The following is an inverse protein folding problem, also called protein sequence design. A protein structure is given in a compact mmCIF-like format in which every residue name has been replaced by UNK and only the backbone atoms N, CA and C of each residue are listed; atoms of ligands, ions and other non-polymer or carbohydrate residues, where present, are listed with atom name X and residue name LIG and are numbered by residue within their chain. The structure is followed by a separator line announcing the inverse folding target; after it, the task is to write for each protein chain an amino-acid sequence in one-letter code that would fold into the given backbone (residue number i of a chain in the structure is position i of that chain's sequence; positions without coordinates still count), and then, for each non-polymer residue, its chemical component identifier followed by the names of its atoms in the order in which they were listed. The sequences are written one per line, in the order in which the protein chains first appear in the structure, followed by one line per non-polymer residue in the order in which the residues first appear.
data_IF_533788656477
#
_entry.id   IF_533788656477
#
_cell.length_a   1.000
_cell.length_b   1.000
_cell.length_c   1.000
_cell.angle_alpha   90.00
_cell.angle_beta   90.00
_cell.angle_gamma   90.00
#
_symmetry.space_group_name_H-M   'P 1'
#
loop_
_entity.id
_entity.type
_entity.pdbx_description
1 polymer ?
#
# COMPACT_ATOMS: atom_id res chain seq x y z
N UNK A 1 -24.71 -23.32 3.92
CA UNK A 1 -23.81 -23.20 2.50
C UNK A 1 -24.10 -21.89 1.71
N UNK A 2 -25.40 -21.41 1.87
CA UNK A 2 -26.25 -20.31 1.23
C UNK A 2 -26.28 -18.94 2.34
N UNK A 3 -25.62 -19.36 3.62
CA UNK A 3 -25.93 -17.93 4.93
C UNK A 3 -24.56 -17.87 4.62
N UNK A 4 -23.51 -18.26 5.01
CA UNK A 4 -22.01 -18.09 4.84
C UNK A 4 -21.95 -17.43 4.02
N UNK A 5 -22.19 -17.57 2.71
CA UNK A 5 -21.59 -16.59 1.52
C UNK A 5 -22.45 -14.88 1.49
N UNK A 6 -23.71 -15.01 2.08
CA UNK A 6 -24.21 -13.85 2.37
C UNK A 6 -23.27 -12.73 3.44
N UNK A 7 -22.94 -13.36 4.40
CA UNK A 7 -22.48 -12.69 5.23
C UNK A 7 -21.26 -12.50 5.06
N UNK A 8 -20.09 -13.28 4.52
CA UNK A 8 -19.01 -12.62 4.01
C UNK A 8 -18.87 -11.41 3.14
N UNK A 9 -20.15 -11.97 2.07
CA UNK A 9 -20.30 -10.76 1.20
C UNK A 9 -20.49 -9.40 1.43
N UNK A 10 -21.20 -9.27 2.74
CA UNK A 10 -22.03 -8.09 3.24
C UNK A 10 -20.71 -7.41 3.88
N UNK A 11 -19.61 -8.58 5.04
CA UNK A 11 -18.49 -7.58 5.41
C UNK A 11 -17.55 -7.58 4.15
N UNK A 12 -16.83 -7.79 3.78
CA UNK A 12 -16.38 -7.57 1.95
C UNK A 12 -17.21 -6.17 1.66
N UNK A 13 -18.43 -6.49 1.31
CA UNK A 13 -19.02 -5.24 1.00
C UNK A 13 -19.35 -3.72 1.85
N UNK A 14 -19.13 -4.29 2.59
CA UNK A 14 -19.31 -3.07 4.27
C UNK A 14 -17.64 -2.40 4.19
N UNK A 15 -16.73 -3.21 4.36
CA UNK A 15 -15.32 -2.54 3.91
C UNK A 15 -15.06 -2.45 2.82
N UNK A 16 -15.43 -2.42 1.55
CA UNK A 16 -15.07 -2.10 0.30
C UNK A 16 -15.94 -0.51 0.54
N UNK A 17 -16.90 -0.40 0.52
CA UNK A 17 -17.97 0.47 0.86
C UNK A 17 -17.15 1.50 1.77
N UNK A 18 -16.96 1.31 2.80
CA UNK A 18 -15.93 2.36 4.23
C UNK A 18 -14.81 2.36 3.79
N UNK A 19 -13.86 1.74 2.75
CA UNK A 19 -12.65 2.18 2.24
C UNK A 19 -13.15 3.24 0.67
N UNK A 20 -14.02 2.83 -0.22
CA UNK A 20 -14.71 3.46 -1.15
C UNK A 20 -15.08 5.02 -0.51
N UNK A 21 -15.73 4.98 0.20
CA UNK A 21 -16.68 5.93 0.89
C UNK A 21 -15.30 6.80 1.77
N UNK A 22 -14.06 6.47 2.08
CA UNK A 22 -12.84 7.01 2.87
C UNK A 22 -12.12 7.41 1.27
N UNK A 23 -11.73 6.79 0.94
CA UNK A 23 -11.17 7.01 -1.06
C UNK A 23 -11.53 8.53 -1.44
N UNK A 24 -13.15 8.62 -1.12
CA UNK A 24 -14.18 9.55 -1.79
C UNK A 24 -13.90 10.63 -0.82
N UNK A 25 -13.78 9.80 0.82
CA UNK A 25 -13.46 11.26 1.43
C UNK A 25 -12.83 11.87 1.82
N UNK A 26 -11.59 11.36 1.26
CA UNK A 26 -10.33 12.22 1.04
C UNK A 26 -10.03 13.00 -0.06
N UNK A 27 -10.99 11.74 -1.22
CA UNK A 27 -11.02 13.14 -2.62
C UNK A 27 -11.81 14.04 -2.75
N UNK A 28 -12.95 13.89 -1.79
CA UNK A 28 -13.76 15.09 -1.56
C UNK A 28 -13.10 16.24 -0.62
N UNK A 29 -12.22 16.14 0.17
CA UNK A 29 -11.77 17.07 0.84
C UNK A 29 -10.67 17.61 0.19
N UNK A 30 -10.47 18.86 -0.89
CA UNK A 30 -10.12 19.84 -0.92
C UNK A 30 -9.15 19.07 -2.70
N UNK A 31 -9.99 18.44 -3.72
CA UNK A 31 -10.07 17.80 -4.82
C UNK A 31 -9.51 18.99 -6.37
N UNK A 32 -9.83 20.38 -5.96
CA UNK A 32 -9.37 20.98 -7.01
C UNK A 32 -8.13 21.37 -7.14
N UNK A 33 -7.38 21.10 -7.81
CA UNK A 33 -5.90 21.21 -8.03
C UNK A 33 -4.65 20.80 -6.93
N UNK A 34 -4.92 19.38 -6.68
CA UNK A 34 -4.17 18.56 -6.16
C UNK A 34 -2.59 18.36 -7.06
N UNK A 35 -3.22 18.52 -8.61
CA UNK A 35 -2.18 17.82 -9.05
C UNK A 35 -1.02 18.73 -9.68
N UNK A 36 -1.48 20.29 -9.46
CA UNK A 36 -0.76 21.97 -9.35
C UNK A 36 0.40 21.68 -7.67
N UNK A 37 -0.45 21.07 -6.58
CA UNK A 37 0.54 21.48 -5.38
C UNK A 37 1.48 20.35 -5.24
N UNK A 38 0.97 18.54 -6.04
CA UNK A 38 2.29 17.82 -6.29
C UNK A 38 2.93 18.51 -6.76
N UNK A 39 3.07 18.78 -8.14
CA UNK A 39 4.03 19.68 -9.12
C UNK A 39 4.99 20.53 -8.14
N UNK A 40 3.97 21.55 -7.28
CA UNK A 40 4.84 22.02 -6.40
C UNK A 40 5.78 21.53 -5.13
N UNK A 41 5.11 20.53 -4.85
CA UNK A 41 5.43 19.71 -3.82
C UNK A 41 7.05 19.15 -4.14
N UNK A 42 7.38 19.26 -5.79
CA UNK A 42 8.78 18.50 -6.01
C UNK A 42 9.72 19.34 -5.16
N UNK A 43 9.90 20.35 -5.26
CA UNK A 43 10.58 21.67 -4.39
C UNK A 43 10.13 21.60 -2.88
N UNK A 44 9.35 20.93 -2.55
CA UNK A 44 8.95 21.16 -0.51
C UNK A 44 9.89 20.14 -0.28
N UNK A 45 10.59 20.87 1.14
CA UNK A 45 11.16 19.32 2.24
C UNK A 45 10.27 18.51 2.46
N UNK A 46 10.99 17.13 2.77
CA UNK A 46 10.20 16.49 3.18
C UNK A 46 9.96 16.50 4.48
N UNK A 47 8.58 16.38 4.96
CA UNK A 47 8.46 16.58 6.28
C UNK A 47 8.45 15.77 7.51
N UNK A 48 8.01 14.02 7.36
CA UNK A 48 7.95 12.80 7.47
C UNK A 48 8.03 11.88 6.08
N UNK A 49 8.80 10.76 6.95
CA UNK A 49 8.81 9.64 5.94
C UNK A 49 8.54 8.21 7.31
N UNK A 50 7.52 8.29 7.10
CA UNK A 50 7.27 6.60 7.67
C UNK A 50 6.64 5.34 7.39
N UNK A 51 7.27 4.47 7.73
CA UNK A 51 7.34 2.47 6.81
C UNK A 51 6.29 2.15 8.11
N UNK A 52 5.44 1.10 7.67
CA UNK A 52 5.01 -0.01 8.32
C UNK A 52 6.83 -0.15 9.58
N UNK A 53 6.33 -0.58 11.01
CA UNK A 53 7.72 -1.27 11.95
C UNK A 53 7.63 -3.14 10.81
N UNK A 54 8.83 -3.44 10.89
CA UNK A 54 9.06 -4.95 10.93
C UNK A 54 8.71 -4.75 9.59
N UNK A 55 8.72 -4.27 8.13
CA UNK A 55 8.34 -3.93 7.00
C UNK A 55 8.97 -5.15 5.92
N UNK A 56 9.83 -5.59 6.19
CA UNK A 56 10.47 -7.12 5.72
C UNK A 56 9.92 -8.04 5.91
N UNK A 57 8.67 -8.22 6.55
CA UNK A 57 7.44 -9.30 6.53
C UNK A 57 6.45 -9.53 5.08
N UNK A 58 6.26 -8.55 4.18
CA UNK A 58 6.24 -8.57 2.87
C UNK A 58 5.03 -7.36 2.00
N UNK A 59 4.19 -6.87 2.65
CA UNK A 59 3.35 -6.08 2.86
C UNK A 59 3.35 -4.74 3.79
N UNK A 60 4.22 -3.73 2.93
CA UNK A 60 4.88 -2.08 3.62
C UNK A 60 3.70 -1.51 3.30
N UNK A 61 3.62 -0.42 4.34
CA UNK A 61 2.58 1.03 4.09
C UNK A 61 3.78 1.65 4.35
N UNK A 62 3.64 2.25 3.61
CA UNK A 62 4.71 3.86 3.53
C UNK A 62 3.96 5.46 3.43
N UNK A 63 4.10 6.21 4.40
CA UNK A 63 3.84 7.52 4.28
C UNK A 63 4.70 8.18 3.80
N UNK A 64 4.65 9.19 2.67
CA UNK A 64 5.87 10.25 2.76
C UNK A 64 4.76 11.80 2.59
N UNK A 65 5.46 12.70 3.45
CA UNK A 65 4.89 14.24 3.20
C UNK A 65 5.82 15.23 3.08
N UNK A 66 5.37 16.05 2.77
CA UNK A 66 6.91 17.02 1.80
C UNK A 66 5.75 18.43 2.20
N UNK A 67 6.23 19.45 3.13
CA UNK A 67 5.86 20.77 3.43
C UNK A 67 5.86 22.21 2.51
N UNK A 68 5.22 22.59 2.34
CA UNK A 68 5.53 24.31 1.88
C UNK A 68 6.28 24.53 2.90
N UNK A 69 7.13 26.23 2.49
CA UNK A 69 6.84 26.95 3.05
C UNK A 69 6.05 27.89 4.22
N UNK A 70 5.30 27.96 3.39
CA UNK A 70 3.70 28.18 3.95
C UNK A 70 3.09 27.24 4.65
N UNK A 71 3.77 26.00 5.38
CA UNK A 71 2.94 25.44 6.34
C UNK A 71 1.37 24.32 5.36
N UNK A 72 1.75 24.31 4.11
CA UNK A 72 0.90 23.40 3.34
C UNK A 72 1.56 22.39 3.52
N UNK A 73 0.54 21.02 3.03
CA UNK A 73 1.54 19.35 3.62
C UNK A 73 0.69 18.73 1.97
N UNK A 74 1.64 18.45 1.11
CA UNK A 74 1.07 17.02 0.42
C UNK A 74 1.52 15.91 1.30
N UNK A 75 0.84 15.04 0.88
CA UNK A 75 1.10 13.79 1.83
C UNK A 75 0.76 12.09 0.58
N UNK A 76 1.62 11.49 0.77
CA UNK A 76 1.56 9.97 -0.24
C UNK A 76 1.12 9.14 0.89
N UNK A 77 0.36 8.09 0.50
CA UNK A 77 0.22 6.89 1.49
C UNK A 77 0.57 5.63 0.50
N UNK A 78 1.48 4.89 0.46
CA UNK A 78 1.90 3.90 -0.76
C UNK A 78 1.57 2.35 0.39
N UNK A 79 0.99 1.61 -0.88
CA UNK A 79 0.69 0.33 -0.19
C UNK A 79 1.75 -0.69 -1.05
N UNK A 80 3.07 -1.29 -0.81
CA UNK A 80 3.77 -1.90 -1.74
C UNK A 80 3.92 -3.78 -0.85
N UNK A 81 3.38 -4.21 -1.79
CA UNK A 81 3.87 -5.87 -1.98
C UNK A 81 5.21 -6.45 -2.54
N UNK A 82 6.07 -6.47 -1.30
CA UNK A 82 7.26 -7.15 -1.82
C UNK A 82 7.41 -8.55 -2.11
N UNK A 83 6.45 -9.72 -2.04
CA UNK A 83 6.68 -10.68 -2.39
C UNK A 83 6.19 -10.88 -3.59
N UNK A 84 4.72 -10.11 -4.00
CA UNK A 84 4.54 -10.53 -5.72
C UNK A 84 4.36 -9.42 -7.02
N UNK A 85 3.42 -8.41 -6.25
CA UNK A 85 2.64 -7.41 -6.66
C UNK A 85 3.03 -6.24 -7.19
N UNK A 86 4.23 -5.73 -6.54
CA UNK A 86 4.75 -4.03 -6.21
C UNK A 86 3.83 -3.52 -5.65
N UNK A 87 3.83 -2.06 -5.53
CA UNK A 87 3.20 -1.42 -5.72
C UNK A 87 1.55 -1.26 -5.81
N UNK A 88 0.83 -1.62 -4.57
CA UNK A 88 -0.41 -1.98 -4.91
C UNK A 88 -1.76 -1.03 -5.08
N UNK A 89 -1.07 -0.06 -4.26
CA UNK A 89 -2.00 1.10 -4.09
C UNK A 89 -1.59 2.75 -3.55
N UNK A 90 -1.76 3.74 -3.89
CA UNK A 90 -1.47 4.93 -3.77
C UNK A 90 -2.62 5.97 -3.30
N UNK A 91 -2.27 6.19 -2.37
CA UNK A 91 -3.34 7.68 -2.11
C UNK A 91 -2.60 9.54 -1.76
N UNK A 92 -3.09 9.61 -2.83
CA UNK A 92 -2.44 11.28 -2.93
C UNK A 92 -3.79 12.14 -2.00
N UNK A 93 -3.23 13.23 -1.12
CA UNK A 93 -3.89 14.00 -0.47
C UNK A 93 -3.09 15.32 0.07
N UNK A 94 -3.84 16.82 0.05
CA UNK A 94 -3.19 17.71 0.49
C UNK A 94 -3.95 18.33 2.56
N UNK A 95 -3.05 18.89 2.49
CA UNK A 95 -3.53 19.55 3.83
C UNK A 95 -3.32 21.02 4.04
N UNK A 96 -3.70 21.75 4.49
CA UNK A 96 -3.37 23.29 4.42
C UNK A 96 -2.48 23.62 6.16
N UNK A 97 -2.53 22.39 7.18
CA UNK A 97 -1.84 22.72 7.92
C UNK A 97 -1.90 21.24 8.57
N UNK A 98 -0.60 21.36 9.38
CA UNK A 98 0.05 20.12 9.95
C UNK A 98 -0.88 19.07 10.94
N UNK A 99 -1.84 20.26 11.61
CA UNK A 99 -2.88 19.71 12.76
C UNK A 99 -4.06 19.06 11.84
N UNK A 100 -4.68 19.63 10.78
CA UNK A 100 -5.39 18.82 9.75
C UNK A 100 -4.49 17.63 9.23
N UNK A 101 -3.71 17.77 8.58
CA UNK A 101 -2.80 16.13 8.38
C UNK A 101 -2.77 15.54 9.59
N UNK A 102 -2.20 15.97 10.69
CA UNK A 102 -2.23 15.18 11.77
C UNK A 102 -2.95 14.01 12.16
N UNK A 103 -4.69 14.82 12.20
CA UNK A 103 -5.91 14.36 12.80
C UNK A 103 -6.53 13.71 12.29
N UNK A 104 -5.68 13.81 10.81
CA UNK A 104 -6.85 13.07 9.73
C UNK A 104 -5.78 11.74 9.11
N UNK A 105 -5.42 11.78 8.31
CA UNK A 105 -4.09 10.71 7.35
C UNK A 105 -3.19 10.01 8.05
N UNK A 106 -2.47 11.41 8.84
CA UNK A 106 -1.46 10.50 9.81
C UNK A 106 -1.70 9.48 10.76
N UNK A 107 -2.92 10.07 11.62
CA UNK A 107 -3.82 9.05 12.72
C UNK A 107 -3.98 8.37 12.09
N UNK A 108 -4.79 8.24 11.15
CA UNK A 108 -5.86 7.09 10.88
C UNK A 108 -4.73 5.95 10.41
N UNK A 109 -3.75 6.21 9.76
CA UNK A 109 -2.42 5.11 9.40
C UNK A 109 -2.05 4.95 10.82
N UNK A 110 -1.50 5.37 11.72
CA UNK A 110 -0.87 4.83 12.81
C UNK A 110 -1.16 4.18 13.65
N UNK A 111 -2.91 4.27 13.52
CA UNK A 111 -3.71 3.56 14.48
C UNK A 111 -4.11 2.13 13.70
N UNK A 112 -4.08 1.94 12.33
CA UNK A 112 -4.18 1.17 11.33
C UNK A 112 -2.86 -0.02 11.34
N UNK A 113 -2.11 0.33 11.76
CA UNK A 113 -0.87 -0.22 11.70
C UNK A 113 0.21 0.27 12.74
N UNK A 114 1.64 -0.02 13.21
CA UNK A 114 2.58 0.26 13.77
C UNK A 114 3.70 0.95 12.84
N UNK A 115 3.68 2.40 12.68
CA UNK A 115 4.78 2.59 11.93
C UNK A 115 5.68 3.29 13.04
N UNK A 116 6.70 3.30 12.08
CA UNK A 116 7.84 3.81 12.58
C UNK A 116 8.71 4.99 11.13
N UNK A 117 9.95 5.85 11.69
CA UNK A 117 10.68 6.83 11.02
C UNK A 117 11.49 6.34 10.16
N UNK A 118 11.21 6.34 8.75
CA UNK A 118 12.09 6.00 7.39
C UNK A 118 13.25 7.10 7.02
N UNK A 119 14.61 6.32 6.70
CA UNK A 119 14.73 7.12 5.77
C UNK A 119 14.11 7.39 4.12
N UNK A 120 13.99 8.67 4.12
CA UNK A 120 12.94 8.71 2.79
C UNK A 120 14.09 7.88 1.33
N UNK A 121 15.17 7.51 1.17
CA UNK A 121 16.11 6.83 0.24
C UNK A 121 15.28 5.66 0.63
N UNK A 122 15.36 5.03 1.68
CA UNK A 122 14.84 3.68 1.65
C UNK A 122 13.50 3.31 0.96
N UNK A 123 12.54 4.35 1.82
CA UNK A 123 11.14 4.61 1.23
C UNK A 123 11.09 4.29 -0.35
N UNK A 124 11.82 5.78 -1.11
CA UNK A 124 11.87 5.45 -3.02
C UNK A 124 12.19 4.16 -3.15
N UNK A 125 13.91 3.64 -2.65
CA UNK A 125 14.10 2.44 -2.63
C UNK A 125 13.25 1.29 -2.75
N UNK A 126 12.18 0.80 -1.74
CA UNK A 126 11.40 -0.07 -1.39
C UNK A 126 10.00 -0.01 -2.65
N UNK A 127 9.97 1.36 -2.71
CA UNK A 127 8.94 1.35 -4.06
C UNK A 127 9.35 1.26 -5.52
N UNK A 128 10.66 1.62 -5.99
CA UNK A 128 11.42 1.34 -7.02
C UNK A 128 11.40 0.27 -7.42
N UNK A 129 12.23 -0.77 -6.58
CA UNK A 129 12.90 -2.22 -6.82
C UNK A 129 11.62 -2.89 -6.53
N UNK A 130 10.32 -2.65 -5.69
CA UNK A 130 9.45 -3.91 -5.69
C UNK A 130 8.44 -3.42 -7.18
N UNK A 131 8.53 -2.35 -7.94
CA UNK A 131 7.78 -1.84 -9.21
C UNK A 131 8.52 -2.70 -10.06
N UNK A 132 10.00 -2.65 -10.37
CA UNK A 132 10.74 -3.93 -11.10
C UNK A 132 10.87 -5.21 -10.55
N UNK A 133 10.51 -5.52 -9.76
CA UNK A 133 10.58 -6.51 -9.26
C UNK A 133 9.14 -7.37 -9.68
N UNK A 134 7.70 -7.05 -9.36
CA UNK A 134 6.59 -7.45 -10.08
C UNK A 134 6.27 -6.71 -11.58
N UNK A 135 6.90 -5.97 -12.70
CA UNK A 135 7.42 -5.81 -13.87
C UNK A 135 8.05 -6.99 -14.47
N UNK A 136 8.68 -7.65 -13.97
CA UNK A 136 9.36 -8.98 -14.57
C UNK A 136 8.22 -9.52 -14.89
N UNK A 137 6.76 -9.99 -14.19
CA UNK A 137 5.97 -10.81 -13.74
C UNK A 137 4.74 -10.44 -14.75
N UNK A 138 4.85 -9.53 -15.11
CA UNK A 138 3.54 -8.39 -15.93
C UNK A 138 2.71 -8.02 -15.23
N UNK A 139 3.17 -7.46 -13.60
CA UNK A 139 2.03 -6.49 -12.81
C UNK A 139 2.98 -5.04 -13.08
N UNK A 140 1.96 -4.29 -13.71
CA UNK A 140 2.30 -2.67 -13.56
C UNK A 140 1.66 -2.43 -12.06
N UNK A 141 2.57 -0.68 -11.28
CA UNK A 141 2.42 -0.26 -10.70
C UNK A 141 0.84 0.32 -10.61
N UNK A 142 0.19 0.81 -9.50
CA UNK A 142 -0.66 1.30 -9.52
C UNK A 142 -1.29 2.49 -10.64
N UNK A 143 -1.94 3.17 -11.17
CA UNK A 143 -2.43 4.13 -11.79
C UNK A 143 -1.59 5.37 -11.11
N UNK A 144 -2.81 5.54 -10.09
CA UNK A 144 -2.43 7.04 -9.12
C UNK A 144 -0.52 7.10 -8.70
N UNK A 145 0.21 5.95 -9.13
CA UNK A 145 1.46 6.09 -8.87
C UNK A 145 1.90 7.58 -9.88
N UNK A 146 1.42 7.68 -10.94
CA UNK A 146 2.29 8.73 -11.69
C UNK A 146 1.98 9.92 -11.25
N UNK A 147 1.10 10.37 -10.34
CA UNK A 147 0.87 12.05 -9.43
C UNK A 147 1.95 11.71 -8.48
N UNK A 148 1.96 10.64 -8.02
CA UNK A 148 2.41 10.40 -6.77
C UNK A 148 4.22 10.51 -6.70
N UNK A 149 4.35 10.08 -7.68
CA UNK A 149 6.20 10.58 -8.11
C UNK A 149 6.76 11.47 -7.77
N UNK A 150 6.12 12.92 -7.67
CA UNK A 150 6.19 14.32 -7.53
C UNK A 150 7.06 14.11 -5.58
N UNK A 151 6.19 13.24 -5.15
CA UNK A 151 6.82 12.99 -3.11
C UNK A 151 7.80 12.31 -3.26
N UNK A 152 8.25 11.78 -4.59
CA UNK A 152 9.73 11.31 -4.47
C UNK A 152 11.06 12.19 -4.55
N UNK A 153 10.82 12.94 -5.88
CA UNK A 153 11.76 14.10 -6.12
C UNK A 153 12.55 14.24 -4.99
N UNK A 154 13.90 14.64 -5.02
CA UNK A 154 14.74 14.99 -3.97
C UNK A 154 15.09 13.57 -3.12
N UNK A 155 14.67 12.59 -3.38
CA UNK A 155 15.14 11.25 -2.97
C UNK A 155 16.32 10.42 -4.02
N UNK A 156 17.62 9.87 -3.56
CA UNK A 156 17.86 9.28 -3.99
C UNK A 156 18.00 7.45 -3.69
N UNK A 157 17.07 6.60 -4.16
CA UNK A 157 16.90 5.32 -3.82
C UNK A 157 18.77 4.49 -3.78
N UNK A 158 19.60 4.58 -4.74
CA UNK A 158 20.76 4.14 -4.58
C UNK A 158 21.19 4.66 -3.87
N UNK A 159 20.99 5.71 -3.05
CA UNK A 159 21.86 5.99 -1.58
C UNK A 159 21.40 5.28 -0.53
N UNK A 160 20.47 4.27 -0.27
CA UNK A 160 20.40 3.14 0.56
C UNK A 160 20.91 1.65 0.54
N UNK A 161 21.84 1.66 1.26
CA UNK A 161 22.39 0.42 0.88
C UNK A 161 21.62 -0.56 1.65
N UNK A 162 20.28 -0.60 2.53
CA UNK A 162 19.62 -1.66 2.48
C UNK A 162 19.14 -2.78 1.38
N UNK A 163 19.18 -3.81 1.30
CA UNK A 163 18.41 -4.64 0.09
C UNK A 163 16.99 -4.99 0.45
N UNK A 164 16.14 -4.50 -0.51
CA UNK A 164 14.82 -4.99 -0.49
C UNK A 164 14.15 -6.58 -0.73
N UNK A 165 13.97 -7.13 0.23
CA UNK A 165 13.51 -8.93 0.89
C UNK A 165 12.48 -8.99 -0.59
N UNK A 166 12.50 -8.96 -1.94
CA UNK A 166 11.61 -9.11 -2.78
C UNK A 166 11.62 -10.81 -3.01
N UNK A 167 10.23 -11.27 -3.33
CA UNK A 167 9.67 -12.51 -3.32
C UNK A 167 10.17 -13.73 -2.19
N UNK A 168 9.95 -14.59 -1.94
CA UNK A 168 10.62 -15.75 -1.25
C UNK A 168 11.06 -16.89 -1.79
N UNK A 169 12.35 -17.24 -1.53
CA UNK A 169 13.37 -17.89 -1.90
C UNK A 169 13.58 -17.49 -3.39
N UNK A 170 13.74 -16.56 -4.09
CA UNK A 170 14.15 -15.96 -5.37
C UNK A 170 12.77 -16.04 -6.04
N UNK A 171 11.59 -16.44 -5.82
CA UNK A 171 10.52 -17.07 -6.68
C UNK A 171 9.22 -15.76 -5.90
N UNK A 172 8.05 -15.39 -6.68
CA UNK A 172 6.76 -14.79 -6.40
C UNK A 172 6.02 -15.44 -4.87
N UNK A 173 5.72 -14.91 -4.28
CA UNK A 173 4.87 -15.07 -3.12
C UNK A 173 3.64 -14.41 -3.23
N UNK A 174 2.71 -14.92 -3.49
CA UNK A 174 1.38 -14.06 -3.81
C UNK A 174 0.67 -14.24 -2.70
N UNK A 175 -0.05 -13.60 -1.65
CA UNK A 175 -0.97 -13.83 -0.91
C UNK A 175 -2.08 -13.09 -1.17
N UNK A 176 -3.53 -13.87 -1.54
CA UNK A 176 -4.96 -13.18 -1.29
C UNK A 176 -5.36 -11.92 -0.78
N UNK A 177 -5.48 -10.98 -1.11
CA UNK A 177 -6.00 -9.84 -0.29
C UNK A 177 -7.77 -10.01 -0.64
N UNK A 178 -8.30 -9.40 0.53
CA UNK A 178 -10.08 -9.55 -0.37
C UNK A 178 -10.56 -8.76 -1.45
N UNK A 179 -9.53 -7.72 -1.73
CA UNK A 179 -10.17 -7.56 -2.95
C UNK A 179 -9.19 -7.80 -4.49
N UNK A 180 -8.23 -8.31 -4.28
CA UNK A 180 -7.38 -9.12 -5.09
C UNK A 180 -8.30 -10.16 -6.05
N UNK A 181 -7.64 -9.95 -7.71
CA UNK A 181 -8.57 -10.75 -8.67
C UNK A 181 -7.24 -12.44 -8.68
N UNK A 182 -7.78 -13.27 -7.34
CA UNK A 182 -6.61 -13.95 -7.42
C UNK A 182 -6.24 -14.96 -8.81
N UNK A 183 -7.46 -15.04 -9.25
CA UNK A 183 -7.83 -16.00 -10.43
C UNK A 183 -6.93 -15.76 -11.46
N UNK A 184 -6.87 -14.25 -11.82
CA UNK A 184 -6.19 -13.62 -12.74
C UNK A 184 -4.45 -13.34 -12.55
N UNK A 185 -4.29 -13.47 -10.95
CA UNK A 185 -3.33 -13.03 -11.15
C UNK A 185 -2.41 -14.12 -10.92
N UNK A 186 -2.98 -15.30 -10.23
CA UNK A 186 -2.74 -17.09 -10.58
C UNK A 186 -2.05 -17.34 -11.89
N UNK A 187 -3.25 -17.20 -12.93
CA UNK A 187 -2.92 -17.44 -14.23
C UNK A 187 -2.13 -16.29 -14.80
N UNK A 188 -1.66 -15.09 -14.42
CA UNK A 188 -0.96 -14.47 -14.88
C UNK A 188 0.79 -14.59 -14.83
N UNK A 189 0.80 -15.33 -12.98
CA UNK A 189 1.62 -15.84 -12.80
C UNK A 189 2.50 -16.96 -13.52
N UNK A 190 1.29 -18.10 -13.95
CA UNK A 190 1.38 -18.89 -14.59
C UNK A 190 1.87 -19.12 -15.84
N UNK A 191 1.70 -17.66 -16.68
CA UNK A 191 2.54 -17.24 -17.76
C UNK A 191 3.73 -16.58 -18.18
N UNK A 192 3.63 -15.91 -16.69
CA UNK A 192 4.98 -15.15 -16.59
C UNK A 192 6.31 -15.88 -15.85
N UNK A 193 5.92 -16.79 -14.70
CA UNK A 193 6.66 -17.24 -14.25
C UNK A 193 6.94 -18.55 -14.56
N UNK A 194 5.48 -19.39 -15.16
CA UNK A 194 5.38 -20.63 -15.46
C UNK A 194 5.06 -21.30 -14.28
N UNK A 195 4.42 -23.10 -14.89
CA UNK A 195 3.87 -23.46 -13.36
C UNK A 195 4.96 -23.95 -12.60
N UNK A 196 4.70 -23.59 -11.11
CA UNK A 196 5.54 -24.30 -10.12
C UNK A 196 6.58 -23.13 -9.99
N UNK A 197 6.89 -21.84 -10.66
CA UNK A 197 7.75 -20.87 -10.38
C UNK A 197 7.25 -20.11 -9.52
N UNK A 198 5.71 -19.97 -8.59
CA UNK A 198 5.64 -18.99 -7.69
C UNK A 198 4.96 -19.75 -6.52
N UNK A 199 4.48 -19.15 -5.36
CA UNK A 199 3.79 -19.73 -4.35
C UNK A 199 2.85 -18.94 -4.22
N UNK A 200 1.82 -18.99 -3.99
CA UNK A 200 0.58 -18.46 -3.58
C UNK A 200 -0.14 -19.09 -2.25
N UNK A 201 -1.00 -17.76 -1.79
CA UNK A 201 -1.44 -18.74 -0.31
C UNK A 201 -3.29 -17.56 -0.77
N UNK A 202 -3.69 -18.76 -0.26
CA UNK A 202 -5.46 -18.34 -0.40
C UNK A 202 -5.66 -18.17 0.67
N UNK A 203 -6.52 -16.88 1.15
CA UNK A 203 -6.96 -16.94 2.30
C UNK A 203 -8.54 -17.52 1.84
N UNK A 204 -8.38 -18.78 2.61
CA UNK A 204 -9.66 -19.62 2.80
C UNK A 204 -10.90 -19.11 3.69
N UNK A 205 -11.96 -19.37 3.45
CA UNK A 205 -13.15 -18.92 4.59
C UNK A 205 -12.54 -19.55 5.95
N UNK A 206 -13.33 -18.57 6.88
CA UNK A 206 -12.53 -19.04 8.34
C UNK A 206 -13.38 -19.98 8.61
N UNK A 207 -12.68 -21.50 9.36
CA UNK A 207 -13.61 -22.61 9.58
C UNK A 207 -13.67 -21.98 11.18
N UNK A 208 -14.77 -22.28 11.27
CA UNK A 208 -15.43 -21.73 12.41
C UNK A 208 -14.38 -22.93 13.55
N UNK A 209 -13.89 -22.04 14.75
CA UNK A 209 -13.48 -23.10 15.57
C UNK A 209 -14.32 -23.71 16.46
N UNK A 210 -14.78 -25.13 16.35
CA UNK A 210 -15.47 -26.04 17.04
C UNK A 210 -15.29 -25.30 18.62
N UNK A 211 -16.08 -24.87 19.19
CA UNK A 211 -15.80 -24.20 20.50
C UNK A 211 -16.87 -25.50 21.09
N UNK A 212 -16.19 -27.31 20.91
CA UNK A 212 -16.93 -27.75 21.75
C UNK A 212 -15.83 -27.55 23.41
N UNK A 213 -16.72 -26.81 24.22
CA UNK A 213 -16.09 -27.01 25.14
C UNK A 213 -17.35 -28.09 25.80
N UNK A 214 -17.11 -29.68 26.04
CA UNK A 214 -17.69 -30.12 26.72
C UNK A 214 -17.75 -29.50 28.13
N UNK A 215 -18.58 -29.32 28.85
CA UNK A 215 -18.66 -29.02 30.20
C UNK A 215 -19.24 -30.43 30.39
N UNK A 216 -18.91 -30.99 31.76
CA UNK A 216 -19.03 -31.76 32.21
C UNK A 216 -18.99 -31.32 33.58
#
# INVERSE_FOLDING_TARGET
MAQNQKSHQKTLERQKAKRKQKQQAYRSAESGGINSLLQAAENWEILECLITRDWQSRLVQILIAKQSPAGKIVAGAFLVDLGCLGLKNVLTTNFSSWLKYSENLREEIMESQAMVSANPNLAAKIIRDSILYAKKYGFNPHPDFNEAVSLLVGTDPDASEVTVPLGKNGKPFFVAGPYDKADQIIAKLTKTAGPGNFHYMLMGEPSEMDDSSDLF
#
